data_IF_432909039608
#
_entry.id   IF_432909039608
#
_cell.length_a   1.000
_cell.length_b   1.000
_cell.length_c   1.000
_cell.angle_alpha   90.00
_cell.angle_beta   90.00
_cell.angle_gamma   90.00
#
_symmetry.space_group_name_H-M   'P 1'
#
loop_
_entity.id
_entity.type
_entity.pdbx_description
1 polymer ?
#
# COMPACT_ATOMS: atom_id res chain seq x y z
N UNK A 1 -19.01 -27.09 31.51
CA UNK A 1 -17.83 -26.64 31.89
C UNK A 1 -17.13 -25.29 31.76
N UNK A 2 -17.54 -24.26 30.95
CA UNK A 2 -17.05 -22.67 30.89
C UNK A 2 -17.20 -22.02 31.77
N UNK A 3 -18.59 -22.41 32.81
CA UNK A 3 -19.26 -21.20 33.63
C UNK A 3 -18.11 -21.67 35.24
N UNK A 4 -17.29 -22.51 34.76
CA UNK A 4 -17.02 -23.12 36.53
C UNK A 4 -15.84 -22.73 36.88
N UNK A 5 -15.05 -22.07 35.77
CA UNK A 5 -13.56 -21.21 35.79
C UNK A 5 -13.46 -19.99 36.06
N UNK A 6 -14.88 -19.59 35.85
CA UNK A 6 -14.75 -18.39 36.55
C UNK A 6 -15.26 -17.81 37.86
N UNK A 7 -15.58 -18.83 38.28
CA UNK A 7 -16.21 -18.91 39.80
C UNK A 7 -15.03 -18.99 40.90
N UNK A 8 -13.65 -19.53 40.09
CA UNK A 8 -13.04 -19.93 41.41
C UNK A 8 -11.59 -18.78 41.34
N UNK A 9 -11.67 -18.00 40.21
CA UNK A 9 -11.01 -16.53 40.35
C UNK A 9 -11.59 -15.39 41.37
N UNK A 10 -12.99 -15.65 41.40
CA UNK A 10 -13.35 -14.36 42.50
C UNK A 10 -12.74 -14.95 44.04
N UNK A 11 -12.95 -15.59 44.54
CA UNK A 11 -12.89 -16.46 45.77
C UNK A 11 -11.05 -16.46 46.26
N UNK A 12 -10.01 -16.06 45.28
CA UNK A 12 -8.49 -16.16 45.75
C UNK A 12 -7.57 -14.39 45.49
N UNK A 13 -8.51 -13.05 45.42
CA UNK A 13 -8.16 -11.72 45.54
C UNK A 13 -6.73 -11.96 45.06
N UNK A 14 -6.47 -12.29 43.67
CA UNK A 14 -5.56 -11.49 43.09
C UNK A 14 -5.53 -10.93 41.82
N UNK A 15 -5.16 -9.45 42.88
CA UNK A 15 -4.98 -8.23 42.05
C UNK A 15 -3.69 -7.97 41.14
N UNK A 16 -3.97 -8.95 40.14
CA UNK A 16 -2.80 -8.47 39.03
C UNK A 16 -3.63 -8.92 37.73
N UNK A 17 -4.97 -8.71 37.15
CA UNK A 17 -5.67 -9.39 35.67
C UNK A 17 -4.00 -8.12 35.21
N UNK A 18 -3.36 -8.88 34.33
CA UNK A 18 -2.76 -8.82 33.26
C UNK A 18 -3.95 -9.33 32.40
N UNK A 19 -4.43 -8.25 31.36
CA UNK A 19 -5.57 -8.37 30.50
C UNK A 19 -5.30 -9.91 29.55
N UNK A 20 -6.33 -10.42 30.75
CA UNK A 20 -6.64 -11.88 29.81
C UNK A 20 -7.92 -11.69 28.75
N UNK A 21 -7.08 -11.41 27.19
CA UNK A 21 -8.36 -11.05 26.47
C UNK A 21 -9.15 -12.65 25.72
N UNK A 22 -10.01 -13.03 26.18
CA UNK A 22 -11.23 -13.91 25.40
C UNK A 22 -9.92 -14.05 23.57
N UNK A 23 -9.62 -15.47 23.32
CA UNK A 23 -9.11 -15.61 21.94
C UNK A 23 -10.54 -15.29 20.96
N UNK A 24 -11.68 -14.69 21.37
CA UNK A 24 -12.79 -14.77 20.74
C UNK A 24 -12.67 -12.90 20.12
N UNK A 25 -12.47 -12.18 20.75
CA UNK A 25 -12.56 -10.89 20.56
C UNK A 25 -11.81 -10.48 19.74
N UNK A 26 -10.31 -10.86 19.72
CA UNK A 26 -9.69 -10.55 18.17
C UNK A 26 -9.95 -10.33 17.07
N UNK A 27 -10.57 -12.67 16.97
CA UNK A 27 -11.42 -12.91 15.95
C UNK A 27 -12.34 -11.66 15.11
N UNK A 28 -13.20 -11.39 15.88
CA UNK A 28 -14.38 -10.37 15.26
C UNK A 28 -13.58 -9.25 14.85
N UNK A 29 -12.93 -8.28 15.16
CA UNK A 29 -11.97 -7.53 14.62
C UNK A 29 -11.16 -7.93 13.32
N UNK A 30 -10.71 -9.17 13.74
CA UNK A 30 -9.75 -9.47 12.37
C UNK A 30 -11.05 -9.97 10.94
N UNK A 31 -11.89 -9.83 11.35
CA UNK A 31 -13.13 -10.90 10.15
C UNK A 31 -13.37 -8.93 9.82
N UNK A 32 -13.92 -8.05 10.73
CA UNK A 32 -14.44 -6.83 10.44
C UNK A 32 -13.29 -6.23 9.53
N UNK A 33 -12.06 -6.03 9.79
CA UNK A 33 -10.73 -5.51 8.88
C UNK A 33 -10.42 -6.04 7.56
N UNK A 34 -10.48 -7.39 7.73
CA UNK A 34 -10.87 -8.24 6.20
C UNK A 34 -11.43 -8.00 5.36
N UNK A 35 -13.40 -7.72 6.25
CA UNK A 35 -14.23 -7.47 5.15
C UNK A 35 -14.41 -6.10 4.49
N UNK A 36 -13.35 -5.03 5.50
CA UNK A 36 -12.98 -4.04 5.02
C UNK A 36 -12.01 -4.18 3.25
N UNK A 37 -10.91 -4.48 4.32
CA UNK A 37 -10.16 -4.85 2.73
C UNK A 37 -10.43 -5.21 1.29
N UNK A 38 -11.26 -6.88 1.28
CA UNK A 38 -11.48 -6.99 0.66
C UNK A 38 -12.69 -6.39 -0.35
N UNK A 39 -12.94 -5.17 -0.06
CA UNK A 39 -14.00 -4.13 -1.10
C UNK A 39 -13.43 -3.10 -1.90
N UNK A 40 -11.29 -3.21 -1.22
CA UNK A 40 -10.72 -2.26 -1.80
C UNK A 40 -9.54 -3.17 -2.77
N UNK A 41 -9.90 -4.68 -2.56
CA UNK A 41 -8.79 -5.41 -3.62
C UNK A 41 -8.99 -5.53 -5.03
N UNK A 42 -8.63 -5.46 -5.63
CA UNK A 42 -8.50 -5.72 -7.28
C UNK A 42 -8.80 -6.64 -7.41
N UNK A 43 -10.33 -6.93 -7.88
CA UNK A 43 -10.74 -8.64 -7.75
C UNK A 43 -10.30 -8.64 -9.33
N UNK A 44 -9.52 -7.75 -10.64
CA UNK A 44 -9.38 -8.75 -11.57
C UNK A 44 -8.14 -8.08 -11.91
N UNK A 45 -6.98 -8.59 -13.30
CA UNK A 45 -6.10 -8.49 -13.20
C UNK A 45 -6.48 -7.13 -14.30
N UNK A 46 -5.79 -5.61 -14.11
CA UNK A 46 -6.17 -4.69 -14.80
C UNK A 46 -5.27 -5.41 -16.67
N UNK A 47 -4.18 -6.04 -16.82
CA UNK A 47 -3.94 -6.52 -18.01
C UNK A 47 -4.89 -7.29 -18.57
N UNK A 48 -5.33 -8.60 -17.90
CA UNK A 48 -6.12 -9.31 -18.30
C UNK A 48 -7.70 -8.64 -19.35
N UNK A 49 -7.74 -7.54 -19.89
CA UNK A 49 -8.72 -6.96 -20.11
C UNK A 49 -7.93 -7.00 -21.58
N UNK A 50 -6.69 -6.67 -21.69
CA UNK A 50 -6.36 -6.69 -22.99
C UNK A 50 -6.16 -7.98 -23.91
N UNK A 51 -6.51 -9.33 -23.08
CA UNK A 51 -6.22 -10.31 -23.24
C UNK A 51 -7.99 -11.18 -23.34
N UNK A 52 -8.76 -10.87 -24.15
CA UNK A 52 -10.27 -11.47 -23.44
C UNK A 52 -9.92 -13.69 -23.25
N UNK A 53 -9.75 -13.43 -22.24
CA UNK A 53 -9.85 -14.88 -20.69
C UNK A 53 -10.80 -14.27 -19.53
N UNK A 54 -11.88 -14.82 -20.05
CA UNK A 54 -13.08 -15.10 -18.61
C UNK A 54 -12.32 -15.93 -17.75
N UNK A 55 -11.29 -15.48 -16.29
CA UNK A 55 -11.51 -16.40 -15.59
C UNK A 55 -10.87 -15.20 -14.41
N UNK A 56 -11.70 -15.03 -13.17
CA UNK A 56 -11.02 -14.55 -12.40
C UNK A 56 -9.83 -15.51 -11.49
N UNK A 57 -8.86 -15.06 -11.06
CA UNK A 57 -7.97 -15.59 -10.95
C UNK A 57 -7.78 -16.18 -9.26
N UNK A 58 -8.52 -17.44 -9.37
CA UNK A 58 -8.93 -18.15 -7.97
C UNK A 58 -7.80 -17.68 -6.74
N UNK A 59 -6.68 -17.35 -6.76
CA UNK A 59 -5.57 -17.14 -6.39
C UNK A 59 -5.08 -15.77 -5.42
N UNK A 60 -6.42 -15.18 -5.48
CA UNK A 60 -6.05 -13.62 -4.82
C UNK A 60 -6.11 -14.08 -3.20
N UNK A 61 -6.30 -15.03 -2.79
CA UNK A 61 -6.65 -15.36 -1.93
C UNK A 61 -5.50 -16.43 -0.69
N UNK A 62 -4.25 -16.98 -1.83
CA UNK A 62 -3.57 -17.96 -1.19
C UNK A 62 -2.88 -17.33 0.01
N UNK A 63 -2.80 -16.31 0.41
CA UNK A 63 -2.02 -16.08 1.75
C UNK A 63 -2.90 -15.09 2.54
N UNK A 64 -4.46 -15.36 2.88
CA UNK A 64 -5.38 -15.08 3.94
C UNK A 64 -5.00 -15.09 5.06
N UNK A 65 -4.63 -16.22 5.48
CA UNK A 65 -3.68 -17.14 6.61
C UNK A 65 -3.03 -15.97 7.56
N UNK A 66 -1.96 -15.82 6.33
CA UNK A 66 -0.59 -14.86 6.94
C UNK A 66 -1.15 -13.37 6.77
N UNK A 67 -2.22 -13.33 6.59
CA UNK A 67 -2.73 -11.58 6.66
C UNK A 67 -3.21 -11.60 7.87
N UNK A 68 -4.08 -11.96 8.63
CA UNK A 68 -4.72 -12.61 9.91
C UNK A 68 -3.67 -12.72 10.55
N UNK A 69 -2.99 -13.16 11.05
CA UNK A 69 -1.28 -13.27 11.97
C UNK A 69 -1.21 -11.89 11.61
N UNK A 70 -0.22 -11.23 10.81
CA UNK A 70 -0.22 -9.96 10.39
C UNK A 70 -1.03 -8.64 11.41
N UNK A 71 -2.33 -8.82 11.21
CA UNK A 71 -3.30 -7.91 11.29
C UNK A 71 -3.26 -8.50 13.09
N UNK A 72 -3.36 -9.50 13.85
CA UNK A 72 -3.14 -9.81 14.94
C UNK A 72 -2.05 -9.04 15.66
N UNK A 73 -0.95 -9.56 15.23
CA UNK A 73 0.45 -9.17 15.76
C UNK A 73 0.14 -7.47 16.24
N UNK A 74 -0.81 -6.75 15.18
CA UNK A 74 -0.65 -5.17 15.51
C UNK A 74 -2.07 -4.96 16.91
N UNK A 75 -3.01 -5.98 16.21
CA UNK A 75 -4.50 -5.78 17.11
C UNK A 75 -4.19 -6.34 18.66
N UNK A 76 -2.91 -7.11 19.14
CA UNK A 76 -2.45 -7.85 20.34
C UNK A 76 -1.88 -6.28 20.79
N UNK A 77 -1.09 -5.51 20.21
CA UNK A 77 -0.33 -4.41 20.51
C UNK A 77 -1.00 -3.49 20.66
N UNK A 78 -1.70 -3.07 20.24
CA UNK A 78 -3.33 -2.04 20.22
C UNK A 78 -2.51 -0.59 19.32
N UNK A 79 -1.84 -1.28 17.89
CA UNK A 79 -1.00 -0.14 17.60
C UNK A 79 -1.86 -0.21 16.09
N UNK A 80 -2.22 0.53 15.47
CA UNK A 80 -2.52 1.34 13.80
C UNK A 80 -2.14 0.12 12.92
N UNK A 81 -2.74 -0.16 12.15
CA UNK A 81 -2.43 -1.10 10.96
C UNK A 81 -1.60 -0.43 10.19
N UNK A 82 -0.09 -0.72 9.77
CA UNK A 82 0.72 -0.20 8.92
C UNK A 82 0.88 -0.82 7.47
N UNK A 83 0.35 0.36 6.74
CA UNK A 83 0.48 -0.50 5.10
C UNK A 83 1.91 0.27 4.31
N UNK A 84 2.43 0.12 3.55
CA UNK A 84 3.19 0.46 2.83
C UNK A 84 2.91 -0.04 1.10
N UNK A 85 2.54 0.86 0.44
CA UNK A 85 2.49 0.94 -0.77
C UNK A 85 3.65 1.55 -1.79
N UNK A 86 4.05 0.52 -2.80
CA UNK A 86 5.00 1.53 -3.97
C UNK A 86 4.62 2.08 -5.23
N UNK A 87 4.30 3.21 -5.43
CA UNK A 87 3.20 3.92 -6.52
C UNK A 87 3.44 5.76 -6.47
N UNK A 88 2.63 6.04 -7.67
CA UNK A 88 2.08 7.14 -8.17
C UNK A 88 3.83 7.82 -8.39
N UNK A 89 4.58 7.46 -9.03
CA UNK A 89 6.05 7.05 -9.72
C UNK A 89 6.07 8.71 -10.40
N UNK A 90 5.35 9.12 -11.49
CA UNK A 90 4.82 10.26 -12.57
C UNK A 90 4.13 10.12 -12.88
N UNK A 91 3.65 11.50 -13.65
CA UNK A 91 1.98 11.70 -14.72
C UNK A 91 2.63 10.47 -15.87
N UNK A 92 1.73 10.00 -16.66
CA UNK A 92 1.72 9.29 -17.64
C UNK A 92 1.97 10.04 -18.82
N UNK A 93 3.53 9.71 -19.48
CA UNK A 93 3.70 10.51 -20.84
C UNK A 93 2.51 10.72 -21.73
N UNK A 94 1.73 9.96 -21.82
CA UNK A 94 0.90 9.90 -23.25
C UNK A 94 -0.10 10.97 -23.08
N UNK A 95 0.17 12.33 -23.57
CA UNK A 95 -0.45 13.57 -23.13
C UNK A 95 -1.91 13.31 -23.86
N UNK A 96 -1.95 12.61 -25.15
CA UNK A 96 -3.15 12.99 -26.02
C UNK A 96 -4.28 12.04 -25.66
N UNK A 97 -3.66 11.29 -24.65
CA UNK A 97 -5.17 9.82 -24.19
C UNK A 97 -5.36 10.34 -22.82
N UNK A 98 -4.51 10.89 -21.84
CA UNK A 98 -4.80 10.64 -20.63
C UNK A 98 -5.03 12.18 -20.35
N UNK A 99 -5.05 12.44 -20.65
CA UNK A 99 -4.85 14.64 -20.37
C UNK A 99 -6.14 15.30 -20.86
N UNK A 100 -7.04 15.13 -20.28
CA UNK A 100 -8.41 16.43 -20.22
C UNK A 100 -7.50 17.29 -19.48
N UNK A 101 -7.03 18.84 -19.72
CA UNK A 101 -6.85 19.27 -19.30
C UNK A 101 -6.76 19.53 -17.62
N UNK A 102 -6.20 19.77 -16.78
CA UNK A 102 -6.82 19.60 -14.87
C UNK A 102 -7.28 18.61 -14.38
N UNK A 103 -7.69 17.52 -14.68
CA UNK A 103 -8.32 16.33 -15.00
C UNK A 103 -7.11 15.00 -14.34
N UNK A 104 -5.83 15.13 -14.40
CA UNK A 104 -4.47 13.85 -14.11
C UNK A 104 -4.81 14.52 -12.96
N UNK A 105 -4.22 15.73 -12.47
CA UNK A 105 -4.21 15.86 -10.52
C UNK A 105 -5.25 15.73 -9.64
N UNK A 106 -6.69 15.24 -10.65
CA UNK A 106 -7.85 14.89 -10.05
C UNK A 106 -7.99 13.59 -9.81
N UNK A 107 -7.65 12.99 -10.39
CA UNK A 107 -7.19 11.26 -10.53
C UNK A 107 -6.54 10.91 -9.48
N UNK A 108 -5.17 11.46 -9.34
CA UNK A 108 -4.43 11.10 -8.20
C UNK A 108 -4.76 11.63 -6.99
N UNK A 109 -5.53 12.77 -6.93
CA UNK A 109 -6.14 13.03 -5.87
C UNK A 109 -7.49 12.13 -5.09
N UNK A 110 -8.39 11.75 -6.23
CA UNK A 110 -9.17 10.84 -6.20
C UNK A 110 -8.40 9.40 -5.42
N UNK A 111 -7.62 9.31 -6.62
CA UNK A 111 -7.02 7.52 -6.03
C UNK A 111 -6.42 7.84 -4.18
N UNK A 112 -5.42 9.16 -3.66
CA UNK A 112 -5.30 8.79 -2.62
C UNK A 112 -6.53 9.02 -1.67
N UNK A 113 -7.83 10.04 -1.62
CA UNK A 113 -8.74 9.97 -0.86
C UNK A 113 -9.33 8.74 -0.79
N UNK A 114 -9.31 7.84 -1.73
CA UNK A 114 -9.64 6.66 -1.31
C UNK A 114 -9.16 5.40 -0.58
N UNK A 115 -7.65 5.78 -0.58
CA UNK A 115 -6.60 5.23 0.75
C UNK A 115 -6.87 5.81 1.99
N UNK A 116 -7.29 6.87 2.37
CA UNK A 116 -7.49 7.91 3.01
C UNK A 116 -9.42 6.96 3.76
N UNK A 117 -10.06 6.83 2.83
CA UNK A 117 -11.22 6.63 3.06
C UNK A 117 -11.07 5.04 3.88
N UNK A 118 -10.09 3.83 3.02
CA UNK A 118 -10.04 2.71 3.67
C UNK A 118 -9.69 3.31 5.19
N UNK A 119 -8.95 3.99 5.21
CA UNK A 119 -7.77 3.87 6.52
C UNK A 119 -8.63 4.26 7.33
N UNK A 120 -9.80 5.40 7.16
CA UNK A 120 -11.11 5.66 7.71
C UNK A 120 -12.24 4.41 8.39
N UNK A 121 -12.54 3.55 7.50
CA UNK A 121 -13.23 2.49 7.07
C UNK A 121 -12.87 1.73 8.41
N UNK A 122 -10.91 1.51 8.30
CA UNK A 122 -10.71 0.85 9.56
C UNK A 122 -10.61 0.67 10.93
N UNK A 123 -10.90 3.11 10.57
CA UNK A 123 -10.92 2.94 12.37
C UNK A 123 -12.29 2.63 12.67
N UNK A 124 -12.99 2.56 12.04
CA UNK A 124 -14.70 2.70 12.41
C UNK A 124 -15.01 1.27 13.19
N UNK A 125 -13.99 0.32 12.54
CA UNK A 125 -13.97 -1.35 13.13
C UNK A 125 -12.77 -1.63 14.37
N UNK A 126 -11.74 -0.57 14.25
CA UNK A 126 -10.64 -1.27 15.14
C UNK A 126 -10.20 0.45 15.32
N UNK A 127 -10.25 0.81 16.52
CA UNK A 127 -10.20 2.22 17.03
C UNK A 127 -8.72 2.85 16.83
N UNK A 128 -7.85 1.87 16.53
CA UNK A 128 -6.13 2.71 16.51
C UNK A 128 -6.19 2.87 14.85
N UNK A 129 -7.01 2.09 13.85
CA UNK A 129 -7.08 2.57 12.99
C UNK A 129 -5.93 2.16 11.96
N UNK A 130 -5.74 2.79 10.61
CA UNK A 130 -4.72 2.20 9.72
C UNK A 130 -3.55 3.50 9.23
N UNK A 131 -2.57 3.26 9.26
CA UNK A 131 -1.46 4.33 8.56
C UNK A 131 -1.11 3.55 7.51
N UNK A 132 -1.08 4.81 6.52
CA UNK A 132 -0.85 4.56 4.86
C UNK A 132 0.64 5.34 4.31
N UNK A 133 1.42 4.30 4.34
CA UNK A 133 2.79 4.79 3.81
C UNK A 133 3.18 4.93 2.43
N UNK A 134 3.14 5.50 1.84
CA UNK A 134 3.32 5.54 0.05
C UNK A 134 4.55 6.08 -0.14
N UNK A 135 5.09 5.11 -0.48
CA UNK A 135 6.96 5.11 -1.12
C UNK A 135 6.76 5.30 -2.66
N UNK A 136 6.91 6.70 -3.50
CA UNK A 136 7.09 7.45 -4.87
C UNK A 136 8.81 6.42 -5.19
N UNK A 137 8.65 5.99 -5.94
CA UNK A 137 9.60 4.70 -6.85
C UNK A 137 9.78 5.26 -7.98
N UNK A 138 9.80 6.66 -8.64
CA UNK A 138 9.47 7.61 -9.56
C UNK A 138 11.04 7.75 -9.95
N UNK A 139 12.13 7.69 -8.98
CA UNK A 139 13.71 8.18 -9.89
C UNK A 139 14.15 6.60 -10.05
N UNK A 140 13.65 5.55 -9.70
CA UNK A 140 14.31 4.26 -9.77
C UNK A 140 13.40 3.45 -11.02
N UNK A 141 12.09 4.06 -11.62
CA UNK A 141 11.63 3.63 -12.61
C UNK A 141 11.62 4.16 -13.84
N UNK A 142 11.58 5.83 -13.55
CA UNK A 142 11.44 6.92 -14.40
C UNK A 142 12.71 7.03 -15.96
N UNK A 143 13.80 6.14 -15.50
CA UNK A 143 14.93 5.83 -17.00
C UNK A 143 14.33 5.03 -17.60
N UNK A 144 13.51 3.90 -17.11
CA UNK A 144 13.41 3.12 -18.01
C UNK A 144 11.99 3.73 -18.88
N UNK A 145 11.39 4.83 -18.69
CA UNK A 145 9.99 5.09 -18.73
C UNK A 145 10.61 6.59 -19.73
N UNK A 146 11.96 7.08 -19.72
CA UNK A 146 12.44 7.71 -20.93
C UNK A 146 11.81 9.52 -19.66
N UNK A 147 11.56 9.19 -18.44
CA UNK A 147 11.32 10.45 -17.86
C UNK A 147 12.59 11.00 -17.28
N UNK A 148 12.42 12.39 -17.25
CA UNK A 148 13.35 13.22 -16.93
C UNK A 148 13.48 13.74 -15.29
N UNK A 149 14.73 13.44 -14.65
CA UNK A 149 14.49 13.76 -13.17
C UNK A 149 13.63 14.79 -12.87
N UNK A 150 13.73 15.74 -13.45
CA UNK A 150 13.39 17.26 -12.80
C UNK A 150 11.35 17.01 -13.43
N UNK A 151 11.26 16.41 -14.00
CA UNK A 151 9.99 16.23 -14.13
C UNK A 151 9.32 14.76 -12.95
N UNK A 152 10.07 14.07 -12.49
CA UNK A 152 9.49 13.42 -11.44
C UNK A 152 9.74 14.20 -10.28
N UNK A 153 10.47 14.56 -10.17
CA UNK A 153 10.73 15.95 -9.13
C UNK A 153 9.65 16.65 -8.38
N UNK A 154 9.33 17.43 -9.69
CA UNK A 154 8.36 18.06 -9.69
C UNK A 154 7.03 17.60 -9.34
N UNK A 155 6.61 16.42 -10.06
CA UNK A 155 5.62 14.95 -9.55
C UNK A 155 6.02 14.97 -8.34
N UNK A 156 6.87 14.90 -7.05
CA UNK A 156 6.88 14.06 -6.14
C UNK A 156 6.55 15.34 -4.79
N UNK A 157 6.62 16.68 -5.57
CA UNK A 157 6.20 18.02 -5.20
C UNK A 157 4.63 17.54 -5.14
N UNK A 158 4.47 17.78 -6.00
CA UNK A 158 2.57 18.19 -6.65
C UNK A 158 1.87 16.80 -5.72
N UNK A 159 3.18 15.48 -5.57
CA UNK A 159 2.30 14.57 -4.94
C UNK A 159 1.93 14.76 -2.77
N UNK A 160 3.10 15.11 -2.93
CA UNK A 160 3.04 15.75 -1.15
C UNK A 160 2.40 16.88 -0.69
N UNK A 161 2.10 17.58 -1.79
CA UNK A 161 1.01 19.30 -1.71
C UNK A 161 -0.06 18.26 -1.28
N UNK A 162 -0.45 17.54 -2.59
CA UNK A 162 -1.85 17.00 -2.96
C UNK A 162 -2.39 16.21 -1.53
N UNK A 163 -1.45 15.45 -0.62
CA UNK A 163 -1.45 14.72 0.39
C UNK A 163 -1.78 15.11 1.63
N UNK A 164 -0.95 16.96 1.71
CA UNK A 164 -0.88 17.51 2.87
C UNK A 164 -2.08 17.82 4.05
N UNK A 165 -3.45 16.98 3.27
CA UNK A 165 -4.70 17.21 4.39
C UNK A 165 -4.85 16.17 4.88
N UNK A 166 -4.11 14.92 4.23
CA UNK A 166 -4.82 13.46 4.42
C UNK A 166 -4.26 12.58 5.47
N UNK A 167 -4.79 12.88 6.86
CA UNK A 167 -4.04 12.21 8.44
C UNK A 167 -3.14 11.12 8.33
N UNK A 168 -3.82 10.06 7.30
CA UNK A 168 -3.80 8.81 7.72
C UNK A 168 -2.49 8.38 6.47
N UNK A 169 -2.10 9.06 5.67
CA UNK A 169 -1.34 8.69 4.58
C UNK A 169 -0.47 9.76 5.18
N UNK A 170 0.87 8.80 4.31
CA UNK A 170 2.08 9.84 4.44
C UNK A 170 2.80 9.12 2.97
N UNK A 171 3.57 9.88 2.43
CA UNK A 171 4.20 10.16 1.27
C UNK A 171 5.84 10.21 1.91
N UNK A 172 6.43 9.43 1.12
CA UNK A 172 7.88 9.17 1.07
C UNK A 172 8.45 9.37 -0.11
N UNK A 173 9.38 9.37 -0.36
CA UNK A 173 10.53 9.62 -1.82
C UNK A 173 11.77 9.20 -1.54
N UNK A 174 12.56 8.67 -2.46
CA UNK A 174 13.87 8.05 -2.23
C UNK A 174 14.43 9.56 -1.89
N UNK A 175 14.43 10.61 -2.33
CA UNK A 175 15.15 11.96 -1.67
C UNK A 175 14.61 12.39 -0.40
N UNK A 176 13.62 12.05 0.48
CA UNK A 176 13.54 11.92 1.89
C UNK A 176 14.93 11.02 2.53
N UNK A 177 15.35 9.85 1.72
CA UNK A 177 16.04 8.96 2.42
C UNK A 177 17.48 9.67 2.34
N UNK A 178 17.48 10.16 0.72
CA UNK A 178 19.38 10.62 0.57
C UNK A 178 19.00 12.20 0.33
N UNK A 179 19.10 12.97 0.97
CA UNK A 179 18.76 14.42 0.71
C UNK A 179 20.02 14.98 0.51
N UNK A 180 21.13 14.17 0.93
CA UNK A 180 22.64 15.05 -0.13
C UNK A 180 22.75 14.12 -1.43
N UNK A 181 21.88 13.40 -1.63
CA UNK A 181 22.29 12.92 -2.77
C UNK A 181 21.21 13.42 -4.21
N UNK A 182 21.83 13.25 -5.44
CA UNK A 182 20.81 14.34 -6.79
C UNK A 182 20.35 12.90 -7.11
N UNK A 183 19.13 13.33 -7.89
CA UNK A 183 18.09 11.73 -8.16
C UNK A 183 18.48 11.06 -8.97
N UNK A 184 19.81 11.59 -9.98
CA UNK A 184 20.65 10.34 -10.53
C UNK A 184 21.32 9.50 -9.79
N UNK A 185 22.60 9.97 -8.66
CA UNK A 185 23.57 9.36 -7.48
C UNK A 185 22.12 8.36 -6.93
N UNK A 186 20.97 8.61 -6.66
CA UNK A 186 20.10 8.11 -5.95
C UNK A 186 19.57 7.03 -6.41
N UNK A 187 19.21 6.57 -8.11
CA UNK A 187 18.47 6.11 -8.84
C UNK A 187 20.29 4.78 -8.98
N UNK A 188 21.23 5.17 -9.12
CA UNK A 188 22.72 4.43 -9.28
C UNK A 188 22.49 3.55 -8.23
N UNK A 189 22.75 4.47 -7.14
CA UNK A 189 22.54 3.96 -5.57
C UNK A 189 21.77 2.58 -5.46
N UNK A 190 20.36 2.61 -5.51
CA UNK A 190 19.62 1.86 -5.54
C UNK A 190 19.60 0.74 -6.51
N UNK A 191 19.85 1.03 -7.55
CA UNK A 191 20.30 0.06 -8.98
C UNK A 191 21.40 -0.87 -8.36
N UNK A 192 22.06 -0.37 -7.95
CA UNK A 192 23.67 -1.12 -7.71
C UNK A 192 23.33 -1.88 -6.19
N UNK A 193 22.51 -1.33 -5.43
CA UNK A 193 22.05 -2.70 -4.12
C UNK A 193 20.70 -3.71 -4.63
N UNK A 194 19.94 -3.23 -5.61
CA UNK A 194 18.95 -4.14 -5.90
C UNK A 194 19.84 -4.93 -7.45
N UNK A 195 20.97 -5.20 -7.49
CA UNK A 195 21.64 -6.39 -7.97
C UNK A 195 21.34 -7.94 -7.71
N UNK A 196 20.41 -8.35 -6.32
CA UNK A 196 19.53 -9.36 -6.30
C UNK A 196 18.86 -10.45 -7.05
N UNK A 197 19.52 -11.45 -7.31
CA UNK A 197 18.60 -11.78 -8.76
C UNK A 197 16.83 -12.17 -8.46
N UNK A 198 16.75 -12.15 -7.37
CA UNK A 198 15.11 -12.00 -7.75
C UNK A 198 14.51 -10.74 -8.36
N UNK A 199 15.23 -9.43 -8.42
CA UNK A 199 14.47 -8.52 -8.96
C UNK A 199 14.82 -8.90 -10.70
N UNK A 200 15.73 -9.79 -11.54
CA UNK A 200 15.02 -10.11 -13.01
C UNK A 200 14.13 -10.14 -13.29
N UNK A 201 12.75 -10.57 -12.21
CA UNK A 201 11.97 -10.34 -12.69
C UNK A 201 11.32 -8.74 -12.94
N UNK A 202 11.77 -7.93 -12.03
CA UNK A 202 11.08 -6.50 -11.90
C UNK A 202 12.15 -6.04 -13.61
N UNK A 203 12.88 -6.18 -14.09
CA UNK A 203 13.80 -5.93 -15.09
C UNK A 203 13.24 -6.45 -16.07
N UNK A 204 12.64 -7.55 -16.53
CA UNK A 204 11.77 -8.02 -17.56
C UNK A 204 10.43 -7.41 -17.85
N UNK A 205 9.61 -7.33 -16.74
CA UNK A 205 8.33 -7.02 -16.52
C UNK A 205 8.38 -4.91 -16.68
N UNK A 206 9.45 -4.44 -16.70
CA UNK A 206 9.70 -3.15 -17.00
C UNK A 206 10.10 -2.93 -18.48
N UNK A 207 11.05 -3.84 -18.89
CA UNK A 207 11.22 -3.68 -20.03
C UNK A 207 9.97 -4.32 -21.16
N UNK A 208 8.76 -4.96 -20.46
CA UNK A 208 7.97 -5.60 -21.07
C UNK A 208 6.97 -3.75 -21.69
N UNK A 209 6.79 -2.89 -19.88
CA UNK A 209 5.92 -2.06 -19.81
C UNK A 209 6.78 -0.99 -20.90
N UNK A 210 7.41 -0.71 -21.01
CA UNK A 210 8.72 0.21 -21.66
C UNK A 210 8.41 -0.43 -23.48
N UNK A 211 8.77 -1.33 -23.45
CA UNK A 211 8.31 -1.53 -25.35
C UNK A 211 6.82 -1.55 -25.17
N UNK A 212 6.03 -1.55 -24.59
CA UNK A 212 4.64 -1.79 -24.46
C UNK A 212 4.25 0.24 -24.91
N UNK A 213 4.70 0.99 -23.78
CA UNK A 213 4.30 2.13 -24.51
C UNK A 213 4.79 2.70 -25.44
N UNK A 214 6.18 2.38 -25.82
CA UNK A 214 6.87 2.47 -27.45
C UNK A 214 5.96 2.05 -27.99
N UNK A 215 5.04 1.19 -27.91
CA UNK A 215 4.55 0.42 -29.44
C UNK A 215 2.77 1.05 -29.27
N UNK A 216 2.49 1.93 -28.47
CA UNK A 216 1.39 2.79 -28.07
C UNK A 216 1.66 4.13 -28.13
N UNK A 217 2.61 4.84 -28.85
CA UNK A 217 3.01 5.61 -29.04
C UNK A 217 2.97 6.01 -31.14
#
# INVERSE_FOLDING_TARGET
MIFICIGIACIYGLSSFGNIVCPNEYFREIQLISKVLEQYFLKEDIEKRSVGLDSIPANAFKNLDKLHDKIKTFILQKKPLKFTLLGFPFKSPNRENCVIDGRSDMAERYALEQLERLAKEIQKVYSPGAKILILCDGITVGKAFEIPYSEIVAYEEIIKKITSDLKNLKILTFRDFFPEKTPQAIDESVLNQCSNPHLAYTKERINVMSARLKSKR
#
